data_IF_868688480391
#
_entry.id   IF_868688480391
#
_cell.length_a   1.000
_cell.length_b   1.000
_cell.length_c   1.000
_cell.angle_alpha   90.00
_cell.angle_beta   90.00
_cell.angle_gamma   90.00
#
_symmetry.space_group_name_H-M   'P 1'
#
loop_
_entity.id
_entity.type
_entity.pdbx_description
1 polymer ?
#
# COMPACT_ATOMS: atom_id res chain seq x y z
N UNK A 1 15.10 24.23 -17.28
CA UNK A 1 14.72 24.21 -15.51
C UNK A 1 13.74 24.11 -15.62
N UNK A 2 13.73 22.69 -15.31
CA UNK A 2 12.31 21.58 -14.62
C UNK A 2 12.22 20.47 -15.55
N UNK A 3 12.73 19.12 -15.18
CA UNK A 3 12.70 17.85 -15.87
C UNK A 3 11.43 17.29 -14.68
N UNK A 4 10.71 16.51 -15.73
CA UNK A 4 9.68 15.54 -15.02
C UNK A 4 9.78 14.67 -14.95
N UNK A 5 10.23 13.93 -13.88
CA UNK A 5 10.34 12.09 -13.79
C UNK A 5 9.00 11.87 -12.74
N UNK A 6 8.48 11.11 -13.89
CA UNK A 6 7.24 10.10 -13.54
C UNK A 6 7.74 8.81 -12.93
N UNK A 7 7.89 8.46 -11.48
CA UNK A 7 8.29 7.43 -10.79
C UNK A 7 6.95 6.63 -10.73
N UNK A 8 6.52 5.37 -11.57
CA UNK A 8 6.14 4.55 -11.72
C UNK A 8 6.23 3.32 -10.46
N UNK A 9 5.58 3.37 -9.26
CA UNK A 9 5.67 2.23 -7.97
C UNK A 9 5.43 1.12 -8.79
N UNK A 10 5.92 0.27 -9.63
CA UNK A 10 5.43 -0.98 -9.47
C UNK A 10 5.96 -1.82 -8.16
N UNK A 11 5.34 -2.36 -7.22
CA UNK A 11 5.98 -3.21 -6.38
C UNK A 11 5.90 -4.78 -6.88
N UNK A 12 7.48 -4.86 -7.57
CA UNK A 12 8.13 -5.94 -7.35
C UNK A 12 8.84 -6.28 -6.29
N UNK A 13 8.59 -7.08 -5.05
CA UNK A 13 8.97 -7.70 -4.01
C UNK A 13 10.85 -7.69 -4.48
N UNK A 14 10.84 -6.72 -3.53
CA UNK A 14 12.62 -6.59 -3.16
C UNK A 14 13.00 -8.00 -2.87
N UNK A 15 13.76 -8.41 -4.06
CA UNK A 15 15.11 -9.37 -3.28
C UNK A 15 16.38 -8.44 -2.83
N UNK A 16 16.44 -8.35 -1.51
CA UNK A 16 17.91 -7.59 -1.34
C UNK A 16 18.76 -8.74 -1.48
N UNK A 17 19.74 -8.55 -2.25
CA UNK A 17 21.01 -9.29 -2.49
C UNK A 17 21.73 -9.12 -1.25
N UNK A 18 22.00 -9.62 -0.29
CA UNK A 18 23.44 -8.97 0.88
C UNK A 18 24.84 -9.78 0.11
N UNK A 19 25.71 -9.26 -0.26
CA UNK A 19 26.87 -10.23 -0.49
C UNK A 19 27.47 -9.56 0.90
N UNK A 20 28.07 -10.57 1.77
CA UNK A 20 28.84 -10.00 2.22
C UNK A 20 30.31 -10.14 2.06
N UNK A 21 31.75 -9.98 2.08
CA UNK A 21 32.86 -9.76 2.02
C UNK A 21 33.30 -10.22 3.38
N UNK A 22 34.00 -11.53 3.73
CA UNK A 22 35.24 -11.18 4.71
C UNK A 22 36.28 -11.34 4.05
N UNK A 23 36.63 -10.46 4.74
CA UNK A 23 38.73 -10.49 4.51
C UNK A 23 39.01 -10.69 5.98
N UNK A 24 40.08 -11.64 5.31
CA UNK A 24 41.05 -12.42 6.16
C UNK A 24 42.14 -11.33 6.80
N UNK A 25 42.41 -11.33 8.01
CA UNK A 25 43.46 -11.07 9.36
C UNK A 25 44.72 -10.43 9.01
N UNK A 26 44.90 -9.78 10.12
CA UNK A 26 45.56 -9.70 11.25
C UNK A 26 47.12 -9.52 10.72
N UNK A 27 48.27 -8.39 10.89
CA UNK A 27 49.29 -8.29 11.15
C UNK A 27 50.12 -6.84 11.35
N UNK A 28 51.34 -6.36 12.53
CA UNK A 28 51.26 -5.32 13.05
C UNK A 28 51.28 -4.26 12.99
N UNK A 29 51.88 -3.51 13.52
CA UNK A 29 52.76 -2.34 14.05
C UNK A 29 53.65 -1.39 12.86
N UNK A 30 53.65 -0.18 12.35
CA UNK A 30 54.30 0.94 12.94
C UNK A 30 53.70 2.09 12.29
N UNK A 31 53.90 2.96 12.95
CA UNK A 31 53.60 4.96 12.67
C UNK A 31 54.81 5.14 12.74
N UNK A 32 55.30 6.34 11.86
CA UNK A 32 55.50 7.42 12.45
C UNK A 32 54.93 8.54 11.35
N UNK A 33 54.39 9.56 11.98
CA UNK A 33 54.69 10.85 11.72
C UNK A 33 55.92 11.71 11.01
N UNK A 34 55.27 12.61 9.95
CA UNK A 34 55.86 14.29 10.27
C UNK A 34 57.44 13.73 8.93
N UNK A 35 56.90 14.52 7.54
CA UNK A 35 57.39 15.65 7.73
C UNK A 35 57.23 16.16 5.92
N UNK A 36 57.11 17.50 5.44
CA UNK A 36 58.01 18.84 4.70
C UNK A 36 58.32 18.02 3.57
N UNK A 37 57.70 18.42 2.30
CA UNK A 37 57.51 19.46 1.22
C UNK A 37 58.97 19.70 0.99
N UNK A 38 59.29 19.70 -0.82
CA UNK A 38 59.61 21.11 -1.48
C UNK A 38 59.82 20.87 -2.51
N UNK A 39 58.56 22.26 -3.28
CA UNK A 39 58.32 22.32 -4.60
C UNK A 39 59.78 22.49 -5.15
N UNK A 40 59.18 22.01 -6.50
CA UNK A 40 60.71 21.62 -7.99
C UNK A 40 60.47 23.31 -8.63
N UNK A 41 61.65 24.40 -9.12
CA UNK A 41 61.74 24.75 -10.08
C UNK A 41 63.04 25.87 -10.09
N UNK A 42 63.98 25.85 -10.84
CA UNK A 42 64.80 26.75 -11.62
C UNK A 42 65.66 25.73 -12.53
N UNK A 43 65.49 26.19 -13.66
CA UNK A 43 66.56 27.07 -15.25
C UNK A 43 67.75 26.72 -15.17
N UNK A 44 67.99 26.38 -16.53
CA UNK A 44 68.89 26.90 -17.26
C UNK A 44 70.98 26.94 -17.55
N UNK A 45 71.10 25.36 -18.58
CA UNK A 45 71.86 26.16 -19.75
C UNK A 45 73.62 26.15 -19.33
N UNK A 46 74.29 25.69 -19.64
CA UNK A 46 75.44 25.65 -20.80
C UNK A 46 75.81 24.17 -20.91
N UNK A 47 76.27 24.38 -22.57
CA UNK A 47 76.52 23.37 -23.75
C UNK A 47 78.69 23.13 -23.25
N UNK A 48 78.97 22.46 -23.96
CA UNK A 48 78.84 21.24 -24.91
C UNK A 48 80.14 20.37 -24.71
N UNK A 49 80.56 19.03 -25.53
CA UNK A 49 81.63 18.10 -25.94
C UNK A 49 81.78 16.91 -25.20
N UNK A 50 81.53 15.70 -25.20
CA UNK A 50 82.49 15.11 -26.52
C UNK A 50 81.17 13.90 -26.94
N UNK A 51 81.55 13.81 -28.23
CA UNK A 51 80.76 12.55 -28.51
C UNK A 51 82.00 11.25 -28.33
N UNK A 52 80.90 10.30 -27.87
CA UNK A 52 81.39 8.71 -27.82
C UNK A 52 80.22 8.15 -28.27
N UNK A 53 80.02 7.84 -29.79
CA UNK A 53 78.80 6.54 -29.97
C UNK A 53 79.01 5.75 -29.42
N UNK A 54 77.67 4.91 -28.47
CA UNK A 54 77.27 4.20 -28.05
C UNK A 54 76.10 3.58 -28.82
N UNK A 55 75.94 2.56 -28.96
CA UNK A 55 74.79 1.76 -29.66
C UNK A 55 74.19 1.39 -28.09
N UNK A 56 72.81 2.27 -28.13
CA UNK A 56 71.88 2.36 -27.47
C UNK A 56 71.10 1.04 -27.67
N UNK A 57 71.34 -0.08 -27.30
CA UNK A 57 70.71 -1.24 -27.26
C UNK A 57 69.23 -0.61 -26.25
N UNK A 58 68.27 -0.55 -27.10
CA UNK A 58 67.00 -0.32 -26.33
C UNK A 58 66.66 -1.91 -25.34
N UNK A 59 66.99 -2.02 -24.29
CA UNK A 59 66.68 -2.86 -23.64
C UNK A 59 65.32 -2.87 -23.23
N UNK A 60 64.46 -3.31 -23.78
CA UNK A 60 63.21 -3.53 -23.29
C UNK A 60 62.91 -3.23 -22.00
N UNK A 61 62.39 -2.32 -21.19
CA UNK A 61 62.19 -2.50 -19.56
C UNK A 61 60.71 -3.74 -19.64
N UNK A 62 61.31 -5.11 -19.45
CA UNK A 62 59.99 -6.23 -18.98
C UNK A 62 58.96 -4.86 -17.82
N UNK A 63 58.16 -3.97 -18.74
CA UNK A 63 57.02 -3.54 -18.15
C UNK A 63 56.40 -5.05 -17.69
N UNK A 64 56.74 -5.97 -16.41
CA UNK A 64 55.98 -6.92 -16.15
C UNK A 64 53.98 -5.84 -15.76
N UNK A 65 53.41 -6.30 -16.87
CA UNK A 65 51.98 -5.71 -16.31
C UNK A 65 51.52 -6.24 -15.52
N UNK A 66 51.58 -5.38 -14.54
CA UNK A 66 50.57 -6.10 -13.57
C UNK A 66 49.07 -5.97 -13.81
N UNK A 67 49.15 -7.34 -14.40
CA UNK A 67 47.23 -8.01 -14.71
C UNK A 67 47.15 -8.13 -13.16
N UNK A 68 46.90 -7.17 -12.32
CA UNK A 68 45.74 -6.78 -11.39
C UNK A 68 44.79 -8.58 -11.70
N UNK A 69 45.65 -9.80 -11.11
CA UNK A 69 44.88 -10.52 -11.09
C UNK A 69 43.36 -10.37 -10.42
N UNK A 70 42.26 -10.39 -11.74
CA UNK A 70 40.85 -9.83 -11.18
C UNK A 70 40.54 -11.32 -10.81
N UNK A 71 40.58 -11.24 -9.65
CA UNK A 71 40.06 -12.74 -8.39
C UNK A 71 38.92 -12.84 -9.10
N UNK A 72 38.52 -14.08 -9.48
CA UNK A 72 36.77 -14.25 -9.70
C UNK A 72 36.28 -14.37 -8.30
N UNK A 73 35.56 -13.56 -8.02
CA UNK A 73 34.73 -13.58 -6.94
C UNK A 73 33.37 -14.90 -7.16
N UNK A 74 34.01 -16.13 -6.57
CA UNK A 74 33.31 -17.36 -6.84
C UNK A 74 32.50 -17.07 -5.58
N UNK A 75 30.68 -16.99 -5.78
CA UNK A 75 29.65 -17.05 -4.82
C UNK A 75 29.82 -18.57 -4.09
N UNK A 76 30.12 -18.26 -2.97
CA UNK A 76 29.97 -19.53 -2.01
C UNK A 76 28.97 -20.30 -1.56
N UNK A 77 28.21 -19.18 -0.99
CA UNK A 77 26.37 -19.83 -0.53
C UNK A 77 25.50 -18.66 -0.99
N UNK A 78 24.12 -19.34 -0.95
CA UNK A 78 22.82 -18.16 -1.18
C UNK A 78 22.31 -18.80 -0.40
N UNK A 79 21.38 -17.44 0.21
CA UNK A 79 20.77 -18.16 1.81
C UNK A 79 19.33 -17.20 1.29
N UNK A 80 18.11 -17.72 1.38
CA UNK A 80 16.98 -16.81 0.58
C UNK A 80 15.90 -17.07 1.60
N UNK A 81 15.03 -16.05 2.28
CA UNK A 81 14.22 -16.04 3.03
C UNK A 81 13.63 -15.51 3.63
N UNK A 82 11.90 -15.08 4.37
CA UNK A 82 11.11 -13.95 4.48
C UNK A 82 11.87 -13.03 5.58
N UNK A 83 11.87 -11.80 5.24
CA UNK A 83 11.84 -10.53 6.23
C UNK A 83 11.36 -10.93 7.47
N UNK A 84 9.81 -10.70 7.17
CA UNK A 84 9.03 -10.28 8.35
C UNK A 84 8.36 -12.28 8.90
N UNK A 85 8.02 -11.96 10.22
CA UNK A 85 7.70 -13.23 10.76
C UNK A 85 6.60 -13.00 11.75
N UNK A 86 5.81 -13.95 11.48
CA UNK A 86 4.48 -13.62 12.28
C UNK A 86 4.52 -15.03 13.66
N UNK A 87 3.26 -14.45 14.15
CA UNK A 87 3.13 -15.84 15.35
C UNK A 87 2.57 -17.29 14.66
N UNK A 88 2.97 -18.52 14.82
CA UNK A 88 2.64 -19.33 14.36
C UNK A 88 2.52 -19.83 12.94
N UNK A 89 3.40 -18.80 12.07
CA UNK A 89 4.64 -19.06 11.05
C UNK A 89 5.23 -19.98 11.22
N UNK A 90 5.08 -20.97 9.66
CA UNK A 90 6.39 -21.79 9.41
C UNK A 90 7.11 -20.88 8.13
N UNK A 91 8.38 -20.61 8.81
CA UNK A 91 9.38 -19.94 8.41
C UNK A 91 9.97 -20.58 7.55
N UNK A 92 10.68 -20.90 5.64
CA UNK A 92 11.06 -21.25 5.28
C UNK A 92 12.22 -20.54 4.66
N UNK A 93 13.75 -21.21 4.81
CA UNK A 93 14.82 -20.24 4.52
C UNK A 93 15.17 -21.30 3.49
N UNK A 94 15.73 -20.91 2.06
CA UNK A 94 16.03 -21.47 1.22
C UNK A 94 17.26 -21.74 1.17
N UNK A 95 18.74 -22.37 1.11
CA UNK A 95 19.93 -22.64 1.24
C UNK A 95 20.44 -23.60 0.39
N UNK A 96 21.22 -22.39 -0.66
CA UNK A 96 22.40 -23.29 -1.91
C UNK A 96 24.04 -23.29 -1.47
N UNK A 97 24.50 -24.01 -1.51
CA UNK A 97 25.57 -24.10 -1.48
C UNK A 97 27.00 -24.51 -2.50
N UNK A 98 27.69 -23.23 -2.87
CA UNK A 98 27.64 -22.92 -4.47
C UNK A 98 29.55 -23.82 -4.99
N UNK A 99 30.00 -23.36 -3.57
CA UNK A 99 31.43 -23.67 -3.31
C UNK A 99 31.69 -25.68 -3.38
N UNK A 100 31.77 -26.33 -4.53
CA UNK A 100 32.18 -27.74 -4.69
C UNK A 100 33.20 -28.55 -3.82
N UNK A 101 33.87 -27.28 -3.00
CA UNK A 101 34.84 -27.70 -2.18
C UNK A 101 34.79 -27.83 -0.99
N UNK A 102 33.15 -27.58 -0.50
CA UNK A 102 32.83 -28.07 0.97
C UNK A 102 32.16 -29.38 0.86
N UNK A 103 31.76 -29.83 -0.18
CA UNK A 103 31.07 -31.38 -0.39
C UNK A 103 29.82 -31.49 -0.07
N UNK A 104 29.64 -31.27 1.46
CA UNK A 104 28.10 -31.60 2.09
C UNK A 104 28.05 -30.90 3.62
N UNK A 105 27.36 -30.08 4.43
CA UNK A 105 27.27 -29.33 5.30
C UNK A 105 26.51 -29.59 5.81
N UNK A 106 26.37 -29.30 7.26
CA UNK A 106 25.13 -29.40 8.39
C UNK A 106 24.87 -27.41 8.30
N UNK A 107 23.90 -27.51 7.94
CA UNK A 107 23.64 -25.62 7.89
C UNK A 107 22.21 -25.92 9.13
N UNK A 108 22.76 -24.87 9.97
CA UNK A 108 21.61 -24.77 11.64
C UNK A 108 21.15 -23.13 10.76
N UNK A 109 20.17 -23.17 10.92
CA UNK A 109 19.04 -22.03 11.07
C UNK A 109 18.62 -21.79 12.09
N UNK A 110 18.60 -20.33 12.83
CA UNK A 110 18.02 -20.15 14.23
C UNK A 110 17.10 -18.76 14.57
N UNK A 111 16.47 -18.19 14.87
CA UNK A 111 15.66 -17.34 15.13
C UNK A 111 15.13 -17.50 16.49
N UNK A 112 15.74 -15.95 16.86
CA UNK A 112 16.15 -15.58 18.08
C UNK A 112 15.64 -14.13 18.58
N UNK A 113 14.96 -14.44 19.83
CA UNK A 113 15.06 -12.72 20.05
C UNK A 113 15.72 -12.46 21.44
N UNK A 114 16.37 -10.85 21.54
CA UNK A 114 17.35 -10.67 22.49
C UNK A 114 17.84 -11.80 23.19
N UNK A 115 18.50 -13.31 22.50
CA UNK A 115 19.39 -13.99 23.27
C UNK A 115 18.30 -15.02 23.36
N UNK A 116 17.20 -15.23 23.39
CA UNK A 116 16.32 -16.00 23.63
C UNK A 116 15.90 -16.95 22.16
N UNK A 117 16.78 -18.22 21.91
CA UNK A 117 16.20 -19.18 20.62
C UNK A 117 14.14 -19.49 20.77
N UNK A 118 13.52 -19.21 19.66
CA UNK A 118 12.55 -18.95 19.41
C UNK A 118 12.07 -20.54 18.23
N UNK A 119 12.88 -20.60 17.05
CA UNK A 119 12.61 -21.44 16.85
C UNK A 119 14.22 -22.20 15.89
N UNK A 120 14.07 -22.82 15.40
CA UNK A 120 15.78 -24.02 14.91
C UNK A 120 15.69 -24.73 14.00
N UNK A 121 15.77 -24.87 12.50
CA UNK A 121 16.25 -26.06 12.16
C UNK A 121 17.32 -25.99 11.45
N UNK A 122 17.98 -27.38 11.87
CA UNK A 122 19.35 -28.04 11.41
C UNK A 122 18.70 -29.41 9.95
N UNK A 123 19.90 -29.12 8.94
CA UNK A 123 19.87 -30.24 8.22
C UNK A 123 21.37 -30.11 7.50
N UNK A 124 21.60 -31.58 6.54
CA UNK A 124 22.78 -31.64 5.75
C UNK A 124 21.90 -31.28 4.41
N UNK A 125 23.19 -30.30 3.81
CA UNK A 125 22.78 -29.42 2.83
C UNK A 125 24.06 -30.00 1.54
N UNK A 126 23.42 -30.35 0.49
CA UNK A 126 24.25 -31.04 -0.72
C UNK A 126 24.43 -29.94 -1.38
N UNK A 127 26.20 -29.69 -2.08
CA UNK A 127 26.60 -28.85 -3.25
C UNK A 127 25.49 -28.79 -4.16
N UNK A 128 25.56 -27.53 -4.83
CA UNK A 128 24.41 -27.29 -6.30
C UNK A 128 23.37 -27.38 -5.72
N UNK A 129 22.61 -28.37 -4.98
CA UNK A 129 21.27 -28.60 -4.49
C UNK A 129 20.39 -27.81 -3.72
N UNK A 130 19.67 -26.80 -3.92
CA UNK A 130 18.80 -26.34 -3.25
C UNK A 130 18.20 -26.65 -1.78
N UNK A 131 17.97 -26.53 -1.01
CA UNK A 131 17.47 -27.24 0.39
C UNK A 131 16.60 -26.27 1.35
N UNK A 132 15.59 -26.76 1.61
CA UNK A 132 14.63 -25.59 2.25
C UNK A 132 14.36 -26.10 3.34
N UNK A 133 15.13 -25.22 4.72
CA UNK A 133 15.31 -25.46 6.42
C UNK A 133 13.55 -24.75 6.86
N UNK A 134 12.60 -25.30 6.99
CA UNK A 134 11.77 -25.03 7.66
C UNK A 134 11.54 -25.11 8.98
N UNK A 135 10.87 -23.93 9.62
CA UNK A 135 11.12 -23.66 11.21
C UNK A 135 9.30 -23.18 11.64
N UNK A 136 8.75 -23.75 12.65
CA UNK A 136 7.54 -23.10 13.31
C UNK A 136 8.13 -22.16 14.63
N UNK A 137 7.35 -20.95 14.43
CA UNK A 137 7.40 -19.89 15.40
C UNK A 137 6.18 -20.00 16.34
N UNK A 138 6.72 -20.44 17.34
CA UNK A 138 5.45 -20.39 18.20
C UNK A 138 4.60 -19.02 18.02
N UNK A 139 3.60 -19.59 19.20
CA UNK A 139 2.88 -18.78 18.85
C UNK A 139 2.45 -17.67 20.25
N UNK A 140 3.35 -17.97 21.33
CA UNK A 140 3.55 -17.10 22.72
C UNK A 140 4.65 -16.21 22.39
N UNK A 141 4.85 -15.83 21.32
CA UNK A 141 5.99 -15.16 20.98
C UNK A 141 5.32 -13.31 21.11
N UNK A 142 7.07 -12.74 21.94
CA UNK A 142 6.96 -10.79 22.43
C UNK A 142 6.93 -9.84 21.41
N UNK A 143 6.85 -8.99 20.97
CA UNK A 143 6.98 -8.21 20.63
C UNK A 143 8.21 -7.37 20.63
N UNK A 144 9.36 -7.62 19.74
CA UNK A 144 11.03 -7.87 20.36
C UNK A 144 11.81 -7.69 18.92
N UNK A 145 13.11 -7.43 19.28
CA UNK A 145 14.03 -7.43 17.67
C UNK A 145 14.51 -8.97 17.45
N UNK A 146 13.59 -9.74 16.69
CA UNK A 146 14.92 -10.70 15.78
C UNK A 146 15.39 -11.01 15.16
N UNK A 147 15.90 -11.81 15.38
CA UNK A 147 17.68 -12.21 14.65
C UNK A 147 17.20 -13.37 13.85
N UNK A 148 17.86 -13.64 12.44
CA UNK A 148 18.15 -15.19 12.02
C UNK A 148 19.44 -15.57 11.68
N UNK A 149 19.69 -16.20 12.59
CA UNK A 149 21.33 -16.53 12.80
C UNK A 149 21.53 -17.49 12.02
N UNK A 150 22.39 -17.81 11.08
CA UNK A 150 22.45 -18.92 9.74
C UNK A 150 23.91 -19.13 10.12
N UNK A 151 24.29 -20.75 10.73
CA UNK A 151 25.61 -21.35 10.76
C UNK A 151 25.71 -22.56 9.57
N UNK A 152 26.56 -22.52 8.71
CA UNK A 152 27.20 -23.61 8.20
C UNK A 152 28.18 -23.97 8.43
N UNK A 153 28.54 -25.53 8.66
CA UNK A 153 29.51 -26.33 9.33
C UNK A 153 29.96 -27.16 8.78
N UNK A 154 31.21 -27.94 8.10
CA UNK A 154 31.63 -29.01 7.31
C UNK A 154 31.58 -30.40 8.61
N UNK A 155 31.37 -31.32 8.26
CA UNK A 155 31.19 -32.78 9.03
C UNK A 155 33.28 -32.79 9.96
N UNK A 156 33.69 -32.00 9.57
CA UNK A 156 34.80 -31.60 10.55
C UNK A 156 34.18 -30.92 11.67
N UNK A 157 33.51 -30.18 11.89
CA UNK A 157 33.10 -29.30 12.56
C UNK A 157 33.61 -27.92 12.63
N UNK A 158 34.14 -27.26 11.08
CA UNK A 158 34.53 -26.70 11.02
C UNK A 158 33.76 -25.80 10.50
N UNK A 159 33.89 -24.82 11.24
CA UNK A 159 32.36 -23.17 10.65
C UNK A 159 33.09 -22.86 9.22
N UNK A 160 32.32 -22.60 8.27
CA UNK A 160 32.63 -22.27 7.05
C UNK A 160 31.80 -21.17 6.83
N UNK A 161 30.44 -20.39 7.29
CA UNK A 161 29.92 -19.14 7.64
C UNK A 161 29.16 -18.83 8.62
N UNK A 162 29.01 -17.37 9.21
CA UNK A 162 28.06 -17.50 10.30
C UNK A 162 27.18 -16.03 10.22
N UNK A 163 25.93 -16.17 9.14
CA UNK A 163 25.63 -14.74 9.16
C UNK A 163 24.10 -14.35 10.10
N UNK A 164 24.19 -13.22 10.32
CA UNK A 164 23.04 -12.90 11.14
C UNK A 164 22.43 -11.49 10.30
N UNK A 165 20.74 -11.94 10.45
CA UNK A 165 19.88 -11.24 9.54
C UNK A 165 18.84 -10.20 10.63
N UNK A 166 18.50 -9.23 10.48
CA UNK A 166 17.19 -8.45 11.44
C UNK A 166 15.83 -8.68 10.50
N UNK A 167 15.38 -9.60 11.36
CA UNK A 167 13.56 -9.69 11.21
C UNK A 167 13.05 -8.71 11.41
N UNK A 168 11.68 -8.65 10.87
CA UNK A 168 10.63 -7.50 11.38
C UNK A 168 9.26 -8.69 11.63
N UNK A 169 9.25 -8.22 13.09
CA UNK A 169 8.51 -9.11 13.84
C UNK A 169 6.64 -8.03 13.45
N UNK A 170 6.34 -9.02 13.05
CA UNK A 170 4.55 -8.42 12.87
C UNK A 170 3.47 -9.67 13.82
N UNK A 171 3.13 -8.65 14.94
CA UNK A 171 1.96 -9.40 15.30
C UNK A 171 1.02 -9.45 15.06
N UNK A 172 0.66 -9.03 13.95
CA UNK A 172 -0.78 -9.46 13.25
C UNK A 172 -0.50 -10.44 12.38
N UNK A 173 -1.33 -11.25 13.25
CA UNK A 173 -1.99 -13.06 12.52
C UNK A 173 -2.63 -13.28 11.71
N UNK A 174 -3.51 -12.53 12.33
CA UNK A 174 -5.02 -12.68 11.51
C UNK A 174 -5.72 -11.49 10.84
N UNK A 175 -6.58 -11.18 9.85
CA UNK A 175 -7.07 -10.19 9.36
C UNK A 175 -8.97 -10.34 9.57
N UNK A 176 -9.53 -9.61 9.92
CA UNK A 176 -10.89 -9.46 9.46
C UNK A 176 -11.77 -8.57 9.00
N UNK A 177 -12.72 -9.42 8.43
CA UNK A 177 -13.08 -8.45 6.96
C UNK A 177 -14.75 -8.52 7.77
N UNK A 178 -14.99 -7.04 7.72
CA UNK A 178 -16.76 -6.86 8.46
C UNK A 178 -16.95 -6.34 7.07
N UNK A 179 -18.78 -7.04 6.28
CA UNK A 179 -19.25 -6.23 5.33
C UNK A 179 -20.74 -6.68 5.93
N UNK A 180 -21.29 -5.45 5.56
CA UNK A 180 -22.75 -5.28 5.71
C UNK A 180 -23.46 -5.74 4.49
N UNK A 181 -24.76 -5.86 4.92
CA UNK A 181 -25.56 -5.68 3.62
C UNK A 181 -25.76 -4.23 2.75
N UNK A 182 -26.18 -3.83 4.09
CA UNK A 182 -26.27 -1.89 3.14
C UNK A 182 -25.61 -1.13 4.43
N UNK A 183 -24.56 0.01 3.84
CA UNK A 183 -23.90 1.00 4.50
C UNK A 183 -24.63 2.26 5.27
N UNK A 184 -26.46 2.10 5.12
CA UNK A 184 -27.01 2.74 5.32
C UNK A 184 -28.35 2.22 6.11
N UNK A 185 -28.96 2.56 7.59
CA UNK A 185 -30.07 1.76 7.48
C UNK A 185 -31.14 2.87 8.18
N UNK A 186 -32.56 2.27 8.09
CA UNK A 186 -33.31 2.92 8.61
C UNK A 186 -34.08 2.75 9.71
N UNK A 187 -35.29 3.67 10.32
CA UNK A 187 -35.54 2.63 11.65
C UNK A 187 -36.54 1.91 11.26
N UNK A 188 -36.63 0.84 12.10
CA UNK A 188 -37.42 -0.14 11.91
C UNK A 188 -37.01 -1.98 11.36
N UNK A 189 -35.31 -1.62 10.98
CA UNK A 189 -35.00 -2.34 9.79
C UNK A 189 -33.79 -3.30 10.32
N UNK A 190 -33.54 -4.32 9.66
CA UNK A 190 -32.43 -5.51 10.06
C UNK A 190 -31.08 -5.39 9.40
N UNK A 191 -29.99 -4.96 10.33
CA UNK A 191 -28.78 -5.00 10.40
C UNK A 191 -28.11 -6.64 9.98
N UNK A 192 -28.05 -7.18 8.38
CA UNK A 192 -27.53 -8.21 8.11
C UNK A 192 -25.83 -7.46 7.82
N UNK A 193 -24.70 -8.80 8.33
CA UNK A 193 -23.39 -8.24 8.41
C UNK A 193 -23.01 -9.84 8.34
N UNK A 194 -21.67 -9.86 7.88
CA UNK A 194 -20.67 -11.14 8.26
C UNK A 194 -18.98 -10.46 8.62
N UNK A 195 -18.92 -11.40 9.18
CA UNK A 195 -17.20 -11.25 9.99
C UNK A 195 -16.49 -12.64 9.63
N UNK A 196 -15.52 -12.16 8.73
CA UNK A 196 -14.43 -13.30 7.90
C UNK A 196 -13.21 -12.85 8.11
N UNK A 197 -12.87 -13.76 8.95
CA UNK A 197 -11.52 -13.49 9.89
C UNK A 197 -10.70 -14.72 8.79
N UNK A 198 -9.37 -14.24 8.36
CA UNK A 198 -8.73 -14.93 7.57
C UNK A 198 -7.32 -14.98 7.60
N UNK A 199 -6.44 -16.01 7.80
CA UNK A 199 -5.03 -16.02 8.14
C UNK A 199 -4.53 -15.49 7.11
N UNK A 200 -2.62 -15.09 6.79
CA UNK A 200 -2.30 -14.15 5.70
C UNK A 200 -2.04 -15.30 4.68
N UNK A 201 -2.13 -16.41 4.83
CA UNK A 201 -2.55 -17.37 3.17
C UNK A 201 -3.53 -17.38 2.83
N UNK A 202 -4.94 -16.29 3.17
CA UNK A 202 -6.06 -15.99 2.68
C UNK A 202 -7.19 -17.56 3.08
N UNK A 203 -6.26 -18.39 3.66
CA UNK A 203 -7.18 -19.69 4.65
C UNK A 203 -8.08 -18.64 5.75
N UNK A 204 -9.33 -19.34 5.88
CA UNK A 204 -10.29 -18.99 7.20
C UNK A 204 -10.04 -19.60 8.19
N UNK A 205 -10.66 -18.82 9.09
CA UNK A 205 -10.13 -18.99 10.55
C UNK A 205 -11.52 -19.65 11.21
N UNK A 206 -11.40 -20.89 11.55
CA UNK A 206 -12.22 -22.09 12.09
C UNK A 206 -12.52 -22.05 13.07
N UNK A 207 -12.51 -21.22 14.23
CA UNK A 207 -12.53 -21.07 15.75
C UNK A 207 -13.66 -19.99 15.98
N UNK A 208 -13.61 -20.02 17.41
CA UNK A 208 -14.76 -19.01 17.69
C UNK A 208 -14.45 -17.52 18.01
N UNK A 209 -15.23 -16.74 17.44
CA UNK A 209 -15.15 -15.22 17.79
C UNK A 209 -15.78 -14.11 18.42
N UNK A 210 -15.55 -13.52 18.94
CA UNK A 210 -16.43 -12.39 19.86
C UNK A 210 -16.72 -11.12 18.75
N UNK A 211 -18.08 -10.56 18.37
CA UNK A 211 -18.82 -9.66 17.80
C UNK A 211 -19.39 -8.50 18.41
N UNK A 212 -19.19 -7.78 18.22
CA UNK A 212 -20.58 -6.94 19.36
C UNK A 212 -20.75 -5.68 18.63
N UNK A 213 -21.85 -5.13 18.50
CA UNK A 213 -22.28 -3.79 18.18
C UNK A 213 -22.28 -2.92 19.46
N UNK A 214 -21.99 -1.91 18.79
CA UNK A 214 -22.05 -0.28 19.53
C UNK A 214 -22.44 1.25 18.97
N UNK A 215 -23.55 1.77 19.91
CA UNK A 215 -23.94 2.91 19.82
C UNK A 215 -23.38 4.28 19.03
N UNK A 216 -23.46 5.11 18.97
CA UNK A 216 -22.77 6.14 18.54
C UNK A 216 -22.35 6.75 19.61
N UNK A 217 -22.61 6.67 20.51
CA UNK A 217 -22.12 6.92 22.26
C UNK A 217 -21.18 5.76 23.01
N UNK A 218 -20.26 5.06 21.94
CA UNK A 218 -19.59 4.17 21.96
C UNK A 218 -20.01 2.84 22.87
N UNK A 219 -20.89 3.08 23.42
CA UNK A 219 -21.94 1.17 24.36
C UNK A 219 -21.85 0.38 23.51
N UNK A 220 -21.88 -0.71 24.43
CA UNK A 220 -21.58 -1.94 23.50
C UNK A 220 -23.40 -2.41 23.88
N UNK A 221 -24.13 -2.30 22.63
CA UNK A 221 -25.85 -2.56 22.70
C UNK A 221 -25.86 -4.13 22.45
N UNK A 222 -25.29 -4.77 22.04
CA UNK A 222 -25.22 -6.31 21.92
C UNK A 222 -23.87 -6.76 21.89
N UNK A 223 -24.02 -8.16 22.27
CA UNK A 223 -22.58 -8.90 22.26
C UNK A 223 -23.20 -10.26 21.66
N UNK A 224 -21.84 -11.04 20.79
CA UNK A 224 -22.59 -12.31 20.43
C UNK A 224 -20.56 -12.89 20.59
N UNK A 225 -20.68 -13.64 22.01
CA UNK A 225 -18.79 -13.66 22.42
C UNK A 225 -19.35 -15.48 22.07
N UNK A 226 -18.12 -16.23 21.65
CA UNK A 226 -17.71 -17.44 21.80
C UNK A 226 -18.81 -17.77 20.49
N UNK A 227 -19.23 -16.92 18.84
CA UNK A 227 -19.60 -17.64 18.01
C UNK A 227 -18.50 -18.23 16.77
N UNK A 228 -18.86 -19.86 16.98
CA UNK A 228 -18.32 -20.27 15.92
C UNK A 228 -18.33 -20.44 14.48
N UNK A 229 -17.40 -20.34 13.40
CA UNK A 229 -17.24 -20.00 12.30
C UNK A 229 -17.69 -21.25 11.41
N UNK A 230 -18.70 -20.81 10.62
CA UNK A 230 -19.17 -21.81 9.95
C UNK A 230 -18.63 -21.66 8.11
N UNK A 231 -17.38 -22.71 7.47
CA UNK A 231 -16.59 -21.99 6.64
C UNK A 231 -15.85 -21.39 6.66
N UNK A 232 -15.32 -20.45 7.64
CA UNK A 232 -14.78 -19.33 7.97
C UNK A 232 -15.14 -18.30 8.20
N UNK A 233 -16.71 -18.26 8.01
CA UNK A 233 -17.59 -16.99 8.17
C UNK A 233 -18.46 -16.90 9.46
N UNK A 234 -19.16 -15.71 9.71
CA UNK A 234 -20.22 -15.70 10.59
C UNK A 234 -21.11 -14.91 10.35
N UNK A 235 -22.00 -15.14 10.40
CA UNK A 235 -23.05 -14.58 9.99
C UNK A 235 -24.21 -13.71 11.04
N UNK A 236 -24.70 -12.42 11.08
CA UNK A 236 -25.14 -12.20 12.50
C UNK A 236 -26.36 -10.76 11.96
N UNK A 237 -27.14 -10.65 12.63
CA UNK A 237 -28.23 -9.99 12.13
C UNK A 237 -28.62 -9.40 13.58
N UNK A 238 -28.65 -7.99 13.26
CA UNK A 238 -29.42 -7.30 14.34
C UNK A 238 -30.93 -6.39 13.96
N UNK A 239 -31.83 -6.42 14.81
CA UNK A 239 -32.66 -5.67 14.44
C UNK A 239 -32.47 -4.42 15.45
N UNK A 240 -33.20 -2.91 14.76
CA UNK A 240 -33.16 -2.00 14.86
C UNK A 240 -34.54 -1.56 15.80
N UNK A 241 -34.03 -0.83 16.57
CA UNK A 241 -35.27 -0.36 17.51
C UNK A 241 -36.12 0.13 16.67
N UNK A 242 -37.30 0.82 16.96
CA UNK A 242 -37.96 2.18 16.23
C UNK A 242 -37.73 2.94 16.57
N UNK A 243 -37.17 3.73 17.44
CA UNK A 243 -36.27 4.67 17.66
C UNK A 243 -34.86 4.48 17.96
N UNK A 244 -33.80 4.13 17.53
CA UNK A 244 -32.74 4.30 17.61
C UNK A 244 -32.09 5.44 17.41
N UNK A 245 -31.15 6.24 18.56
CA UNK A 245 -29.96 7.38 18.40
C UNK A 245 -29.93 7.43 16.55
N UNK A 246 -29.83 8.41 15.97
CA UNK A 246 -29.02 8.83 14.79
C UNK A 246 -27.67 8.74 15.14
N UNK A 247 -27.17 8.46 13.76
CA UNK A 247 -25.86 8.62 13.31
C UNK A 247 -24.63 7.53 13.40
N UNK A 248 -23.96 7.74 13.18
CA UNK A 248 -22.88 6.67 12.91
C UNK A 248 -22.68 5.35 14.39
N UNK A 249 -23.04 4.23 13.82
CA UNK A 249 -22.61 2.84 14.64
C UNK A 249 -21.45 2.40 14.09
N UNK A 250 -20.85 0.93 15.15
CA UNK A 250 -19.67 0.32 15.02
C UNK A 250 -20.40 -1.20 15.20
N UNK A 251 -19.92 -1.86 14.25
CA UNK A 251 -19.67 -3.20 14.55
C UNK A 251 -17.72 -3.69 14.89
N UNK A 252 -18.18 -4.60 16.10
CA UNK A 252 -16.30 -4.27 16.34
C UNK A 252 -16.43 -6.23 16.79
N UNK A 253 -15.45 -6.93 15.22
CA UNK A 253 -15.21 -8.51 15.68
C UNK A 253 -13.40 -8.90 16.17
N UNK A 254 -13.42 -9.15 17.31
CA UNK A 254 -12.24 -9.56 17.70
C UNK A 254 -12.12 -11.11 17.92
N UNK A 255 -11.24 -11.68 17.34
CA UNK A 255 -10.36 -13.00 16.96
C UNK A 255 -8.48 -12.83 17.43
N UNK A 256 -8.40 -13.87 18.48
CA UNK A 256 -7.45 -13.67 19.04
C UNK A 256 -6.63 -12.57 19.40
N UNK A 257 -7.65 -12.08 19.85
CA UNK A 257 -7.27 -10.62 20.26
C UNK A 257 -6.91 -9.51 19.67
N UNK A 258 -6.74 -9.54 18.02
CA UNK A 258 -7.07 -8.74 17.02
C UNK A 258 -8.52 -8.28 16.64
N UNK A 259 -8.43 -7.42 16.52
CA UNK A 259 -10.21 -6.11 16.32
C UNK A 259 -9.81 -5.99 15.08
N UNK A 260 -11.55 -5.67 14.18
CA UNK A 260 -11.48 -4.86 13.12
C UNK A 260 -12.63 -4.41 13.78
N UNK A 261 -12.92 -3.13 12.78
CA UNK A 261 -14.16 -2.24 12.99
C UNK A 261 -14.61 -2.07 11.70
N UNK A 262 -15.77 -1.89 12.15
CA UNK A 262 -16.25 -1.29 10.57
C UNK A 262 -17.87 -0.94 11.07
N UNK A 263 -17.97 0.64 10.32
CA UNK A 263 -18.96 1.85 11.16
C UNK A 263 -20.24 1.56 9.73
N UNK A 264 -21.21 1.93 10.03
CA UNK A 264 -22.71 2.40 9.67
C UNK A 264 -23.33 3.37 10.30
N UNK A 265 -24.28 4.04 8.77
CA UNK A 265 -24.96 4.98 9.37
C UNK A 265 -26.35 4.55 9.55
N UNK A 266 -27.01 5.00 10.68
CA UNK A 266 -28.53 4.73 10.73
C UNK A 266 -29.11 6.50 11.01
N UNK A 267 -30.25 6.71 10.30
CA UNK A 267 -30.79 7.94 10.13
C UNK A 267 -32.32 7.64 9.14
N UNK A 268 -33.39 8.59 9.45
CA UNK A 268 -34.55 8.45 8.59
C UNK A 268 -34.51 8.20 7.12
N UNK A 269 -34.59 7.81 6.73
CA UNK A 269 -34.70 8.15 4.84
C UNK A 269 -36.39 7.42 4.19
N UNK A 270 -36.08 7.82 3.26
CA UNK A 270 -37.51 7.47 2.52
C UNK A 270 -36.99 6.69 1.32
N UNK A 271 -37.42 5.93 0.72
CA UNK A 271 -37.26 5.34 -0.41
C UNK A 271 -37.36 6.29 -2.10
N UNK A 272 -36.06 6.71 -2.80
CA UNK A 272 -36.74 7.35 -3.56
C UNK A 272 -37.37 6.92 -4.44
N UNK A 273 -38.37 6.96 -5.44
CA UNK A 273 -39.07 6.26 -6.59
C UNK A 273 -37.95 6.36 -8.22
N UNK A 274 -37.30 7.27 -7.75
CA UNK A 274 -36.34 7.08 -9.56
C UNK A 274 -35.10 7.78 -8.88
N UNK A 275 -34.26 7.41 -9.56
CA UNK A 275 -32.83 8.35 -9.63
C UNK A 275 -32.79 9.26 -10.91
N UNK A 276 -31.92 9.80 -10.67
CA UNK A 276 -31.84 11.19 -11.27
C UNK A 276 -29.87 10.90 -11.71
N UNK A 277 -29.70 10.82 -12.50
CA UNK A 277 -27.95 10.43 -13.42
C UNK A 277 -27.65 11.53 -14.55
N UNK A 278 -26.25 11.92 -14.17
CA UNK A 278 -26.00 13.17 -15.01
C UNK A 278 -24.81 12.70 -15.40
N UNK A 279 -24.41 12.80 -16.63
CA UNK A 279 -23.17 12.34 -17.20
C UNK A 279 -22.84 13.10 -18.19
N UNK A 280 -21.69 13.55 -17.52
CA UNK A 280 -20.79 14.76 -18.28
C UNK A 280 -19.14 14.77 -18.27
N UNK A 281 -18.27 15.09 -18.78
CA UNK A 281 -16.82 15.09 -18.67
C UNK A 281 -16.41 14.89 -17.74
N UNK A 282 -15.01 14.46 -16.81
CA UNK A 282 -14.51 15.09 -15.46
C UNK A 282 -13.61 15.57 -15.46
N UNK A 283 -13.04 15.87 -16.72
CA UNK A 283 -12.32 17.16 -16.60
C UNK A 283 -12.42 18.09 -18.24
N UNK A 284 -12.53 19.79 -18.40
CA UNK A 284 -12.39 20.39 -19.19
C UNK A 284 -11.33 21.33 -19.61
N UNK A 285 -10.86 21.21 -20.97
CA UNK A 285 -9.91 21.70 -21.51
C UNK A 285 -10.58 23.56 -20.97
N UNK A 286 -9.86 24.47 -20.95
CA UNK A 286 -10.11 25.85 -20.90
C UNK A 286 -10.45 26.42 -22.18
N UNK A 287 -10.18 25.88 -23.54
CA UNK A 287 -10.57 25.68 -24.62
C UNK A 287 -11.71 25.34 -25.39
N UNK A 288 -12.46 24.94 -24.37
CA UNK A 288 -13.69 23.78 -24.70
C UNK A 288 -14.55 24.97 -25.21
N UNK A 289 -15.54 24.30 -26.39
CA UNK A 289 -16.63 25.61 -26.74
C UNK A 289 -17.70 25.61 -25.44
N UNK A 290 -17.72 24.10 -24.85
CA UNK A 290 -18.68 24.27 -23.49
C UNK A 290 -18.97 22.93 -22.97
N UNK A 291 -20.07 22.89 -22.19
CA UNK A 291 -20.19 21.58 -21.17
C UNK A 291 -21.22 20.89 -22.19
N UNK A 292 -21.42 19.64 -22.26
CA UNK A 292 -22.19 18.93 -22.98
C UNK A 292 -22.88 17.82 -22.02
N UNK A 293 -23.61 16.95 -21.97
CA UNK A 293 -23.77 16.03 -20.88
C UNK A 293 -25.34 15.65 -21.12
N UNK A 294 -25.47 14.27 -20.32
CA UNK A 294 -26.48 13.90 -20.82
C UNK A 294 -27.31 13.59 -19.51
N UNK A 295 -28.57 13.70 -19.16
CA UNK A 295 -29.69 13.51 -17.99
C UNK A 295 -30.51 12.74 -18.39
N UNK A 296 -30.18 11.37 -17.10
CA UNK A 296 -30.93 10.62 -17.13
C UNK A 296 -32.02 10.06 -15.95
N UNK A 297 -33.22 10.19 -15.78
CA UNK A 297 -33.86 9.90 -15.02
C UNK A 297 -34.80 9.01 -14.94
N UNK A 298 -34.89 7.70 -14.61
CA UNK A 298 -35.79 6.42 -14.35
C UNK A 298 -36.25 6.43 -13.16
N UNK A 299 -37.65 5.72 -13.09
CA UNK A 299 -38.40 4.87 -11.86
C UNK A 299 -37.67 3.72 -11.62
N UNK A 300 -37.70 3.44 -10.85
CA UNK A 300 -37.30 1.81 -9.88
C UNK A 300 -37.46 1.04 -10.96
N UNK A 301 -38.62 1.06 -11.72
CA UNK A 301 -39.86 0.07 -12.92
C UNK A 301 -38.98 0.29 -14.05
N UNK A 302 -37.94 1.19 -14.28
CA UNK A 302 -37.00 1.31 -15.49
C UNK A 302 -37.67 2.08 -16.63
N UNK A 303 -39.17 2.99 -16.46
CA UNK A 303 -39.74 3.88 -16.88
C UNK A 303 -38.93 5.43 -17.03
N UNK A 304 -38.81 5.92 -17.76
CA UNK A 304 -38.72 7.26 -18.20
C UNK A 304 -39.72 8.25 -17.24
N UNK A 305 -38.87 9.16 -16.68
CA UNK A 305 -39.89 10.60 -15.54
C UNK A 305 -40.10 11.19 -16.88
N UNK A 306 -41.32 11.53 -16.78
CA UNK A 306 -41.40 12.36 -17.51
C UNK A 306 -42.18 13.88 -16.46
N UNK A 307 -41.54 15.03 -17.01
CA UNK A 307 -41.91 16.23 -16.24
C UNK A 307 -40.67 17.33 -17.05
N UNK A 308 -40.15 17.97 -15.82
CA UNK A 308 -39.50 18.72 -16.52
C UNK A 308 -37.74 18.84 -15.94
N UNK A 309 -36.56 19.28 -16.59
CA UNK A 309 -35.75 18.52 -15.82
C UNK A 309 -35.00 20.46 -15.51
N UNK A 310 -34.34 20.36 -14.66
CA UNK A 310 -33.27 21.82 -14.09
C UNK A 310 -32.18 21.88 -14.26
N UNK A 311 -31.44 22.33 -14.49
CA UNK A 311 -29.47 22.12 -14.66
C UNK A 311 -29.66 23.39 -13.92
N UNK A 312 -28.31 23.37 -13.01
CA UNK A 312 -28.04 23.83 -12.17
C UNK A 312 -26.29 23.82 -12.62
N UNK A 313 -25.62 25.26 -12.66
CA UNK A 313 -24.25 24.84 -12.91
C UNK A 313 -23.69 26.00 -11.65
N UNK A 314 -22.65 25.39 -11.14
CA UNK A 314 -21.95 26.51 -9.89
C UNK A 314 -20.71 26.10 -9.82
N UNK A 315 -19.68 27.29 -9.58
CA UNK A 315 -18.45 27.05 -9.37
C UNK A 315 -17.80 27.47 -8.17
N UNK A 316 -16.89 26.33 -8.05
CA UNK A 316 -16.26 26.94 -6.55
C UNK A 316 -14.60 26.49 -7.06
N UNK A 317 -13.96 27.71 -6.43
CA UNK A 317 -12.53 28.13 -6.37
C UNK A 317 -11.74 27.24 -5.76
N UNK A 318 -10.53 26.35 -6.45
CA UNK A 318 -9.81 25.56 -5.67
C UNK A 318 -8.76 25.70 -4.91
N UNK A 319 -8.10 27.21 -5.35
CA UNK A 319 -6.86 27.97 -4.99
C UNK A 319 -6.87 28.17 -3.09
N UNK A 320 -8.13 27.66 -2.61
CA UNK A 320 -7.88 27.42 -1.11
C UNK A 320 -7.58 26.09 -0.96
N UNK A 321 -6.98 25.49 -0.28
CA UNK A 321 -6.99 23.97 0.47
C UNK A 321 -8.00 23.51 0.99
N UNK A 322 -8.85 22.93 0.18
CA UNK A 322 -9.84 22.03 0.42
C UNK A 322 -10.06 20.84 1.65
N UNK A 323 -10.51 20.84 2.47
CA UNK A 323 -10.68 19.79 3.59
C UNK A 323 -12.37 19.62 3.66
N UNK A 324 -12.60 18.35 2.94
CA UNK A 324 -13.28 17.88 2.38
C UNK A 324 -14.85 17.51 3.82
N UNK A 325 -14.07 17.95 4.95
CA UNK A 325 -14.55 17.35 6.22
C UNK A 325 -15.66 18.95 7.01
N UNK A 326 -14.60 19.98 6.31
CA UNK A 326 -15.39 21.30 6.81
C UNK A 326 -15.99 21.94 5.83
N UNK A 327 -16.27 21.84 4.31
CA UNK A 327 -17.29 22.26 3.46
C UNK A 327 -17.68 21.27 2.64
N UNK A 328 -18.64 20.54 2.87
CA UNK A 328 -19.40 19.04 2.42
C UNK A 328 -19.70 19.75 0.69
N UNK A 329 -19.49 19.36 -0.27
CA UNK A 329 -20.04 19.43 -1.66
C UNK A 329 -21.87 19.81 -1.39
N UNK A 330 -22.45 19.88 -0.27
CA UNK A 330 -23.88 19.88 -0.37
C UNK A 330 -24.29 21.62 0.37
N UNK A 331 -22.81 22.17 0.56
CA UNK A 331 -23.15 23.88 1.30
C UNK A 331 -22.61 24.48 -0.35
N UNK A 332 -22.24 23.99 -1.00
CA UNK A 332 -21.68 24.99 -2.26
C UNK A 332 -23.40 24.82 -3.09
N UNK A 333 -23.87 23.48 -3.10
CA UNK A 333 -25.85 23.03 -3.72
C UNK A 333 -26.82 24.18 -2.70
N UNK A 334 -26.48 23.94 -1.33
CA UNK A 334 -27.62 24.60 -0.89
C UNK A 334 -27.17 25.81 -0.86
N UNK A 335 -25.89 26.84 -0.80
CA UNK A 335 -25.72 28.20 -0.49
C UNK A 335 -26.00 28.73 -2.07
N UNK A 336 -26.82 30.03 -1.53
CA UNK A 336 -27.85 30.73 -2.47
C UNK A 336 -26.98 31.76 -2.92
N UNK A 337 -25.78 32.05 -2.88
CA UNK A 337 -24.87 33.31 -2.49
C UNK A 337 -23.93 32.64 -3.83
N UNK A 338 -23.24 31.48 -3.52
CA UNK A 338 -22.40 31.28 -4.77
C UNK A 338 -23.59 31.66 -6.55
N UNK A 339 -22.73 32.14 -7.30
CA UNK A 339 -22.85 32.43 -8.68
C UNK A 339 -23.28 31.01 -9.56
N UNK A 340 -24.28 31.28 -10.10
CA UNK A 340 -25.14 29.99 -11.06
C UNK A 340 -25.88 30.27 -11.83
N UNK A 341 -25.47 29.30 -13.08
CA UNK A 341 -26.19 29.62 -14.34
C UNK A 341 -27.28 28.27 -14.41
N UNK A 342 -28.77 28.34 -14.99
CA UNK A 342 -29.93 27.95 -14.99
C UNK A 342 -30.36 27.57 -16.21
N UNK A 343 -30.57 26.30 -16.56
CA UNK A 343 -31.70 26.34 -17.77
C UNK A 343 -32.55 25.01 -17.64
N UNK A 344 -33.32 25.14 -18.25
CA UNK A 344 -34.47 24.55 -18.14
C UNK A 344 -35.16 23.41 -19.26
N UNK A 345 -35.11 22.31 -18.99
CA UNK A 345 -35.81 21.21 -19.84
C UNK A 345 -37.38 21.06 -19.73
N UNK A 346 -37.97 21.57 -20.78
CA UNK A 346 -39.93 21.37 -20.33
C UNK A 346 -40.83 19.83 -20.71
N UNK A 347 -40.08 19.22 -21.58
CA UNK A 347 -40.17 18.04 -22.12
C UNK A 347 -39.68 16.99 -22.08
N UNK A 348 -38.90 17.08 -20.45
CA UNK A 348 -38.24 15.58 -20.17
C UNK A 348 -39.04 14.80 -20.57
N UNK A 349 -38.49 13.07 -20.62
CA UNK A 349 -38.76 11.80 -21.00
C UNK A 349 -38.05 11.09 -20.74
N UNK A 350 -37.37 11.06 -19.46
CA UNK A 350 -36.46 10.11 -18.94
C UNK A 350 -35.20 10.49 -19.47
N UNK A 351 -34.65 10.91 -20.80
CA UNK A 351 -33.52 10.82 -20.86
C UNK A 351 -33.73 12.62 -21.73
N UNK A 352 -32.28 13.51 -21.63
CA UNK A 352 -31.99 14.91 -22.37
C UNK A 352 -30.84 14.72 -22.56
N UNK A 353 -30.40 15.26 -23.19
CA UNK A 353 -29.43 15.95 -23.70
C UNK A 353 -28.97 17.37 -23.42
N UNK A 354 -27.83 17.71 -22.96
CA UNK A 354 -27.87 19.51 -22.64
C UNK A 354 -26.73 20.42 -23.23
N UNK A 355 -26.72 20.92 -23.22
CA UNK A 355 -25.03 21.65 -24.12
C UNK A 355 -25.42 23.35 -23.57
N UNK A 356 -24.23 23.64 -22.29
CA UNK A 356 -23.78 24.93 -21.74
C UNK A 356 -22.76 25.54 -22.36
N UNK A 357 -22.90 26.54 -23.08
CA UNK A 357 -21.67 27.78 -23.99
C UNK A 357 -20.60 27.50 -22.89
N UNK A 358 -19.50 28.12 -22.88
CA UNK A 358 -18.58 27.99 -22.23
C UNK A 358 -18.11 29.55 -21.78
N UNK A 359 -19.10 30.34 -22.86
CA UNK A 359 -19.57 31.89 -22.69
C UNK A 359 -20.16 32.32 -21.71
N UNK A 360 -21.49 31.25 -21.50
CA UNK A 360 -22.69 31.69 -20.51
C UNK A 360 -21.88 31.13 -19.19
N UNK A 361 -20.97 29.83 -18.77
CA UNK A 361 -19.98 29.82 -17.88
C UNK A 361 -19.17 31.12 -17.46
N UNK A 362 -18.09 31.96 -18.46
CA UNK A 362 -17.45 32.94 -18.09
C UNK A 362 -18.44 34.30 -17.83
N UNK A 363 -19.58 34.54 -17.79
CA UNK A 363 -20.17 35.20 -17.40
C UNK A 363 -20.40 35.81 -16.29
N UNK A 364 -20.35 34.42 -15.28
CA UNK A 364 -20.27 34.51 -14.10
C UNK A 364 -18.86 33.76 -13.29
N UNK A 365 -18.57 33.67 -14.37
CA UNK A 365 -16.78 32.50 -13.76
C UNK A 365 -15.79 33.60 -14.47
N UNK A 366 -15.34 34.56 -14.50
CA UNK A 366 -14.15 34.87 -15.51
C UNK A 366 -12.93 34.40 -15.65
N UNK A 367 -12.42 33.24 -14.52
CA UNK A 367 -11.29 32.68 -14.83
C UNK A 367 -11.71 31.55 -14.51
N UNK A 368 -11.55 30.73 -15.22
CA UNK A 368 -11.72 28.74 -15.28
C UNK A 368 -10.67 28.42 -14.61
N UNK A 369 -9.29 29.02 -14.66
CA UNK A 369 -8.28 28.45 -13.52
C UNK A 369 -8.57 28.34 -12.38
N UNK A 370 -8.14 27.06 -11.85
CA UNK A 370 -7.90 26.71 -10.53
C UNK A 370 -9.44 26.86 -9.93
N UNK A 371 -10.78 26.03 -10.93
CA UNK A 371 -11.44 26.34 -10.35
C UNK A 371 -12.24 25.11 -10.96
N UNK A 372 -13.23 24.56 -10.35
CA UNK A 372 -14.56 22.98 -10.29
C UNK A 372 -15.97 23.63 -10.56
N UNK A 373 -16.10 23.07 -11.52
CA UNK A 373 -17.72 23.15 -11.88
C UNK A 373 -18.47 21.95 -11.69
N UNK A 374 -19.59 22.31 -10.54
CA UNK A 374 -20.39 21.38 -10.10
C UNK A 374 -22.03 21.44 -10.94
N UNK A 375 -22.09 20.89 -11.66
CA UNK A 375 -23.48 20.51 -12.55
C UNK A 375 -24.72 19.90 -11.76
N UNK A 376 -25.59 20.01 -11.21
CA UNK A 376 -26.55 19.71 -10.65
C UNK A 376 -27.89 19.31 -11.59
N UNK A 377 -28.71 18.03 -11.50
CA UNK A 377 -30.19 18.32 -12.26
C UNK A 377 -30.50 17.70 -11.22
N UNK A 378 -31.62 18.61 -11.33
CA UNK A 378 -33.19 18.59 -10.76
C UNK A 378 -34.41 18.19 -11.75
N UNK A 379 -34.97 17.00 -11.28
CA UNK A 379 -35.97 16.74 -12.33
C UNK A 379 -37.25 16.36 -11.21
N UNK A 380 -38.13 17.48 -12.16
CA UNK A 380 -39.44 17.29 -11.35
C UNK A 380 -40.17 16.53 -11.78
N UNK A 381 -41.25 15.57 -11.21
CA UNK A 381 -42.33 14.64 -11.54
C UNK A 381 -43.63 15.11 -11.37
N UNK A 382 -44.24 15.47 -12.38
CA UNK A 382 -45.97 16.14 -11.51
C UNK A 382 -46.93 15.23 -11.04
N UNK A 383 -46.62 13.84 -10.87
CA UNK A 383 -47.25 13.10 -10.26
C UNK A 383 -46.22 12.39 -9.08
N UNK A 384 -45.63 13.24 -8.56
CA UNK A 384 -44.62 13.03 -7.29
C UNK A 384 -45.69 13.44 -6.42
N UNK A 385 -46.71 14.22 -5.87
CA UNK A 385 -47.27 14.05 -4.82
C UNK A 385 -48.61 12.86 -5.01
N UNK A 386 -49.13 12.75 -5.86
CA UNK A 386 -50.15 11.59 -5.96
C UNK A 386 -49.89 10.42 -5.68
N UNK A 387 -48.38 9.84 -5.92
CA UNK A 387 -47.48 8.86 -5.76
C UNK A 387 -47.49 8.83 -4.20
N UNK A 388 -46.77 9.98 -3.60
CA UNK A 388 -46.44 9.69 -2.05
C UNK A 388 -47.46 9.71 -0.79
N UNK A 389 -49.01 9.23 -1.49
CA UNK A 389 -50.01 8.67 -0.15
C UNK A 389 -50.24 7.33 -0.40
N UNK A 390 -49.39 6.88 -0.42
CA UNK A 390 -49.19 5.54 -0.08
C UNK A 390 -49.13 4.93 1.24
#
# INVERSE_FOLDING_TARGET
>A
MGQWSVIFILQLHCFTTAIAYQSSEFFPFYSPNDTNSFNDNAEFNSYPSVNHSIYRRQTSLNIVTSQQARLRITPSYLILGPRIIRPAQIVSVSVTILRNEWNSMIVKALISNDDMAIAAAEDLVMVNVPHTLKMRISNNIRNGTYRLIIEGKLLTGERKFYNISQLIFEQKAVSILIQLDRPVYRHETVVQFRCIPIYPDLSGYFHTIDVYILGPSGHILRKWENQQTTAGIVSLEYPINDAPPEGVWSIKCRVMGYEAIKTFEIYEFYNRKFEVNITVPYYLPIDTPGIGGIITANYTTGMGVLGHARIVVRARNMSIPFNPYLHPLADVELDRTTPSYRTEINDFNGVAGFFIPISTIRAFLPDLDGNEILITAVVHDPWWNETNNG
#
